data_IF_325484344776
#
_entry.id   IF_325484344776
#
_cell.length_a   1.000
_cell.length_b   1.000
_cell.length_c   1.000
_cell.angle_alpha   90.00
_cell.angle_beta   90.00
_cell.angle_gamma   90.00
#
_symmetry.space_group_name_H-M   'P 1'
#
loop_
_entity.id
_entity.type
_entity.pdbx_description
1 polymer ?
#
# COMPACT_ATOMS: atom_id res chain seq x y z
N UNK A 1 -7.96 -7.99 41.64
CA UNK A 1 -8.02 -6.82 40.50
C UNK A 1 -7.34 -6.71 39.61
N UNK A 2 -7.28 -7.14 38.54
CA UNK A 2 -7.09 -7.33 37.23
C UNK A 2 -5.96 -6.33 36.71
N UNK A 3 -4.60 -6.34 37.04
CA UNK A 3 -3.75 -5.60 36.49
C UNK A 3 -4.12 -5.64 34.82
N UNK A 4 -4.47 -4.52 34.08
CA UNK A 4 -4.28 -4.54 32.80
C UNK A 4 -2.80 -4.00 32.54
N UNK A 5 -1.73 -4.85 31.93
CA UNK A 5 -0.59 -4.30 31.45
C UNK A 5 -1.27 -3.46 30.45
N UNK A 6 -1.26 -2.64 30.61
CA UNK A 6 -1.14 -1.68 29.21
C UNK A 6 0.14 -1.70 28.35
N UNK A 7 0.19 -3.07 27.81
CA UNK A 7 1.20 -3.51 26.61
C UNK A 7 1.80 -1.97 26.33
N UNK A 8 3.30 -1.45 26.51
CA UNK A 8 4.10 -0.10 25.76
C UNK A 8 4.10 -0.34 24.62
N UNK A 9 3.39 -0.61 23.83
CA UNK A 9 3.30 -0.77 21.92
C UNK A 9 2.82 0.76 21.33
N UNK A 10 3.58 1.03 20.53
CA UNK A 10 3.36 2.13 19.78
C UNK A 10 1.68 1.97 19.28
N UNK A 11 1.30 3.33 19.63
CA UNK A 11 0.03 3.47 19.28
C UNK A 11 -0.09 2.91 17.65
N UNK A 12 -1.09 2.57 17.15
CA UNK A 12 -1.77 2.05 15.69
C UNK A 12 -1.45 3.67 15.08
N UNK A 13 -1.70 4.60 15.16
CA UNK A 13 -1.63 5.93 14.71
C UNK A 13 -0.05 6.01 14.03
N UNK A 14 0.89 5.86 15.34
CA UNK A 14 2.61 6.20 15.10
C UNK A 14 2.44 5.08 13.52
N UNK A 15 2.06 3.96 13.95
CA UNK A 15 2.61 2.86 12.58
C UNK A 15 1.96 3.31 11.58
N UNK A 16 0.77 3.87 12.00
CA UNK A 16 0.11 4.68 10.32
C UNK A 16 1.09 5.59 9.65
N UNK A 17 0.84 6.40 10.37
CA UNK A 17 2.11 7.78 9.95
C UNK A 17 3.22 6.90 9.33
N UNK A 18 4.09 6.45 10.19
CA UNK A 18 4.76 5.65 9.39
C UNK A 18 5.11 5.52 8.47
N UNK A 19 3.97 4.09 8.01
CA UNK A 19 3.41 3.99 6.75
C UNK A 19 3.12 4.76 5.58
N UNK A 20 2.36 5.83 6.04
CA UNK A 20 1.83 6.80 5.17
C UNK A 20 3.26 7.52 4.36
N UNK A 21 4.62 7.75 5.25
CA UNK A 21 6.00 8.34 4.90
C UNK A 21 6.38 7.82 3.83
N UNK A 22 6.63 5.77 4.25
CA UNK A 22 6.97 4.64 3.31
C UNK A 22 5.93 5.11 2.13
N UNK A 23 4.42 4.90 2.05
CA UNK A 23 4.09 4.60 0.74
C UNK A 23 4.31 6.11 -0.07
N UNK A 24 4.85 7.60 0.37
CA UNK A 24 5.14 8.00 -0.69
C UNK A 24 6.27 8.70 -0.65
N UNK A 25 7.23 7.78 -0.55
CA UNK A 25 8.82 7.69 -0.47
C UNK A 25 8.42 6.61 -2.00
N UNK A 26 7.79 5.61 -1.57
CA UNK A 26 7.48 4.27 -2.35
C UNK A 26 6.87 4.71 -3.97
N UNK A 27 6.01 5.57 -3.62
CA UNK A 27 5.49 6.27 -4.69
C UNK A 27 6.43 6.81 -5.88
N UNK A 28 7.29 7.87 -4.98
CA UNK A 28 8.20 8.68 -5.43
C UNK A 28 9.30 7.95 -6.82
N UNK A 29 9.62 6.85 -5.60
CA UNK A 29 11.27 5.79 -6.12
C UNK A 29 10.20 4.90 -7.59
N UNK A 30 9.35 5.06 -7.40
CA UNK A 30 8.14 3.76 -8.85
C UNK A 30 8.53 4.74 -9.90
N UNK A 31 8.30 6.73 -9.90
CA UNK A 31 7.96 7.16 -10.87
C UNK A 31 9.71 7.71 -11.33
N UNK A 32 10.46 7.61 -10.53
CA UNK A 32 12.25 7.81 -10.97
C UNK A 32 12.12 7.53 -12.43
N UNK A 33 11.53 6.28 -12.67
CA UNK A 33 12.16 5.00 -13.72
C UNK A 33 11.51 4.88 -14.84
N UNK A 34 10.06 5.95 -15.21
CA UNK A 34 9.42 6.00 -15.21
C UNK A 34 9.11 7.32 -16.32
N UNK A 35 9.22 7.33 -17.74
CA UNK A 35 9.05 8.43 -18.70
C UNK A 35 7.60 9.75 -18.41
N UNK A 36 8.34 10.86 -18.09
CA UNK A 36 6.92 11.75 -17.90
C UNK A 36 5.75 11.82 -19.00
N UNK A 37 5.96 11.18 -20.43
CA UNK A 37 5.06 11.31 -21.00
C UNK A 37 4.11 9.96 -21.00
N UNK A 38 4.58 8.48 -20.28
CA UNK A 38 4.02 7.13 -19.72
C UNK A 38 3.03 7.55 -18.37
N UNK A 39 3.10 8.66 -17.83
CA UNK A 39 2.70 8.92 -16.80
C UNK A 39 1.35 9.46 -16.84
N UNK A 40 0.61 9.18 -15.47
CA UNK A 40 -0.66 9.40 -15.09
C UNK A 40 -0.16 11.06 -14.86
N UNK A 41 -1.31 12.20 -14.87
CA UNK A 41 -1.47 13.55 -14.72
C UNK A 41 -1.43 14.01 -13.15
N UNK A 42 -1.75 12.55 -12.16
CA UNK A 42 -1.75 12.42 -10.79
C UNK A 42 -1.76 11.17 -10.58
N UNK A 43 -0.33 10.17 -10.42
CA UNK A 43 -0.34 9.09 -9.78
C UNK A 43 -0.18 9.05 -8.13
N UNK A 44 -1.06 7.75 -7.98
CA UNK A 44 -1.63 7.87 -6.47
C UNK A 44 -1.34 6.59 -6.34
N UNK A 45 -1.49 6.27 -5.01
CA UNK A 45 -1.31 4.66 -3.79
C UNK A 45 -2.94 4.74 -3.43
N UNK A 46 -3.66 3.58 -3.00
CA UNK A 46 -4.38 3.30 -2.11
C UNK A 46 -4.12 2.19 -1.45
N UNK A 47 -4.29 2.30 -0.17
CA UNK A 47 -4.08 1.05 0.73
C UNK A 47 -5.50 0.66 0.73
N UNK A 48 -5.24 -0.93 0.20
CA UNK A 48 -6.38 -2.06 0.19
C UNK A 48 -6.60 -2.77 1.30
N UNK A 49 -5.46 -2.93 1.92
CA UNK A 49 -5.99 -3.83 2.86
C UNK A 49 -4.98 -3.17 4.43
N UNK A 50 -5.20 -3.16 5.29
CA UNK A 50 -4.94 -3.03 6.64
C UNK A 50 -5.04 -4.02 7.94
N UNK A 51 -4.35 -4.96 8.62
CA UNK A 51 -4.95 -5.59 9.21
C UNK A 51 -3.92 -5.53 10.35
N UNK A 52 -4.28 -5.91 11.49
CA UNK A 52 -3.48 -5.91 13.67
C UNK A 52 -3.86 -7.48 13.84
N UNK A 53 -2.86 -7.61 14.10
CA UNK A 53 -2.65 -9.25 14.81
C UNK A 53 -1.97 -9.09 16.51
N UNK A 54 -2.90 -10.02 17.04
CA UNK A 54 -2.64 -9.17 18.65
C UNK A 54 -1.18 -10.60 18.91
N UNK A 55 -0.64 -11.16 18.27
CA UNK A 55 0.62 -12.34 18.25
C UNK A 55 1.40 -12.51 17.29
N UNK A 56 2.67 -12.26 17.85
CA UNK A 56 4.18 -13.13 16.41
C UNK A 56 4.78 -11.86 16.42
N UNK A 57 5.71 -11.80 15.60
CA UNK A 57 6.49 -11.13 15.73
C UNK A 57 6.32 -9.60 14.68
N UNK A 58 5.15 -10.24 13.93
CA UNK A 58 4.82 -8.74 13.35
C UNK A 58 3.18 -8.49 13.84
N UNK A 59 2.85 -7.56 14.17
CA UNK A 59 1.48 -6.76 14.54
C UNK A 59 0.76 -6.26 13.58
N UNK A 60 1.10 -5.85 12.42
CA UNK A 60 0.45 -4.97 11.86
C UNK A 60 1.08 -5.65 10.08
N UNK A 61 -0.23 -6.10 9.32
CA UNK A 61 0.21 -6.25 7.53
C UNK A 61 -0.76 -4.98 6.49
N UNK A 62 -0.06 -4.34 5.80
CA UNK A 62 -0.75 -3.30 4.73
C UNK A 62 -0.97 -4.24 3.57
N UNK A 63 -1.66 -3.62 2.74
CA UNK A 63 -0.91 -3.73 1.30
C UNK A 63 -1.66 -2.74 0.76
N UNK A 64 -1.00 -2.08 -0.22
CA UNK A 64 -0.94 -0.51 -1.34
C UNK A 64 -0.59 -1.06 -2.80
N UNK A 65 -1.77 -0.28 -3.29
CA UNK A 65 -1.53 -0.69 -4.67
C UNK A 65 -0.92 0.74 -5.50
N UNK A 66 -0.06 0.89 -6.46
CA UNK A 66 0.09 1.81 -6.51
C UNK A 66 -0.20 2.07 -8.03
N UNK A 67 -0.90 3.55 -8.94
CA UNK A 67 -1.52 3.66 -9.38
C UNK A 67 -0.53 4.81 -10.28
N UNK A 68 0.36 4.68 -11.70
CA UNK A 68 1.29 5.43 -12.04
C UNK A 68 1.12 5.50 -13.46
N UNK A 69 0.61 4.67 -14.40
CA UNK A 69 0.36 4.74 -15.88
C UNK A 69 -0.57 5.14 -16.31
N UNK A 70 -0.57 5.99 -17.47
CA UNK A 70 -1.97 6.58 -18.35
C UNK A 70 -2.88 5.65 -19.52
N UNK A 71 -1.53 4.49 -19.61
CA UNK A 71 -2.49 3.85 -20.98
C UNK A 71 -2.23 2.41 -20.99
N UNK A 72 -2.02 1.92 -19.98
CA UNK A 72 -1.62 0.85 -19.34
C UNK A 72 -2.12 0.36 -18.31
N UNK A 73 -3.24 -0.25 -18.37
CA UNK A 73 -3.64 -0.31 -16.89
C UNK A 73 -2.94 -2.19 -16.23
N UNK A 74 -2.06 -0.99 -15.04
CA UNK A 74 -0.86 -1.83 -14.58
C UNK A 74 -0.58 -0.97 -13.37
N UNK A 75 -0.54 -1.63 -12.01
CA UNK A 75 -0.16 -1.07 -10.86
C UNK A 75 0.64 -2.45 -10.05
N UNK A 76 1.28 -1.54 -9.37
CA UNK A 76 2.01 -2.55 -8.54
C UNK A 76 1.68 -2.46 -7.42
N UNK A 77 1.59 -4.00 -6.98
CA UNK A 77 1.16 -4.44 -5.37
C UNK A 77 2.74 -4.13 -4.17
N UNK A 78 2.15 -3.74 -3.81
CA UNK A 78 3.27 -3.98 -2.36
C UNK A 78 2.56 -4.06 -1.23
N UNK A 79 3.33 -5.30 -0.52
CA UNK A 79 2.84 -5.88 0.89
C UNK A 79 4.00 -5.39 2.08
N UNK A 80 3.33 -5.02 3.04
CA UNK A 80 4.04 -4.58 4.31
C UNK A 80 3.44 -5.03 5.57
N UNK A 81 4.47 -5.65 5.95
CA UNK A 81 4.56 -5.98 7.57
C UNK A 81 5.36 -5.60 8.74
N UNK A 82 4.89 -4.70 9.77
CA UNK A 82 5.40 -4.17 10.88
C UNK A 82 5.67 -4.84 12.05
N UNK A 83 6.95 -4.99 11.95
CA UNK A 83 8.14 -5.50 13.10
C UNK A 83 7.62 -4.95 14.56
N UNK A 84 7.71 -5.45 15.89
CA UNK A 84 7.17 -5.53 17.02
C UNK A 84 8.16 -4.82 17.44
N UNK A 85 9.33 -5.39 17.65
CA UNK A 85 10.84 -5.39 18.25
C UNK A 85 11.21 -4.04 17.77
N UNK A 86 11.22 -3.99 16.14
CA UNK A 86 12.34 -2.96 15.81
C UNK A 86 10.83 -1.57 15.59
N UNK A 87 10.00 -1.53 15.64
CA UNK A 87 8.54 -0.78 15.62
C UNK A 87 8.88 0.03 14.06
N UNK A 88 9.41 -0.80 12.64
CA UNK A 88 9.72 0.03 11.49
C UNK A 88 8.91 -1.48 10.61
N UNK A 89 8.48 -1.17 9.35
CA UNK A 89 7.77 -1.50 8.72
C UNK A 89 8.78 -2.16 7.73
N UNK A 90 8.36 -3.33 7.46
CA UNK A 90 9.69 -4.20 6.29
C UNK A 90 8.44 -4.28 4.77
N UNK A 91 9.23 -3.83 3.90
CA UNK A 91 8.34 -4.17 2.41
C UNK A 91 8.69 -5.57 2.17
N UNK A 92 7.90 -6.85 2.26
CA UNK A 92 7.97 -8.33 1.99
C UNK A 92 8.01 -8.31 0.00
N UNK A 93 6.93 -7.76 -0.37
CA UNK A 93 6.35 -8.30 -1.45
C UNK A 93 6.03 -6.50 -2.40
N UNK A 94 6.62 -7.31 -3.88
CA UNK A 94 5.96 -6.15 -4.96
C UNK A 94 6.24 -6.60 -6.07
N UNK A 95 5.01 -6.95 -6.81
CA UNK A 95 4.76 -7.16 -7.77
C UNK A 95 4.00 -6.42 -8.81
N UNK A 96 3.92 -6.25 -10.13
CA UNK A 96 3.15 -5.18 -11.10
C UNK A 96 1.45 -6.69 -10.89
N UNK A 97 0.81 -6.21 -11.19
CA UNK A 97 -0.58 -6.14 -11.25
C UNK A 97 -1.42 -5.73 -12.62
N UNK A 98 -1.73 -6.36 -13.69
CA UNK A 98 -2.87 -5.74 -15.13
C UNK A 98 -4.20 -5.33 -14.20
N UNK A 99 -5.04 -4.62 -14.35
CA UNK A 99 -6.13 -4.14 -13.64
C UNK A 99 -7.13 -4.38 -15.01
N UNK A 100 -8.26 -5.10 -15.01
CA UNK A 100 -9.10 -4.58 -16.64
C UNK A 100 -9.95 -3.89 -16.53
N UNK A 101 -10.03 -2.12 -17.23
CA UNK A 101 -11.01 -1.11 -17.41
C UNK A 101 -12.22 -2.42 -17.84
N UNK A 102 -13.41 -2.94 -16.96
CA UNK A 102 -14.51 -2.88 -16.78
C UNK A 102 -15.07 -1.67 -17.57
N UNK A 103 -14.82 -1.61 -18.95
CA UNK A 103 -15.95 -0.35 -19.96
C UNK A 103 -16.66 -1.36 -20.63
N UNK A 104 -17.75 -2.22 -20.23
CA UNK A 104 -18.58 -3.13 -21.11
C UNK A 104 -19.47 -1.47 -22.17
N UNK A 105 -18.50 -2.03 -23.30
CA UNK A 105 -19.15 -0.87 -24.63
C UNK A 105 -20.49 -1.93 -24.80
N UNK A 106 -21.41 -0.76 -23.95
CA UNK A 106 -23.21 -0.08 -24.82
C UNK A 106 -22.89 -0.19 -25.84
N UNK A 107 -22.41 -0.31 -27.05
CA UNK A 107 -22.98 -0.19 -28.61
C UNK A 107 -23.94 -0.86 -29.08
N UNK A 108 -24.55 0.26 -29.63
CA UNK A 108 -26.42 0.03 -29.33
C UNK A 108 -26.88 -0.83 -30.38
N UNK A 109 -28.04 -0.80 -29.84
CA UNK A 109 -29.39 -2.03 -30.51
C UNK A 109 -29.74 -0.15 -30.76
N UNK A 110 -29.85 -0.67 -32.42
CA UNK A 110 -30.35 0.00 -32.95
C UNK A 110 -32.08 -0.69 -33.92
#
# INVERSE_FOLDING_TARGET
MLVLVSCSGESDEFARKKLDSILKDDLTAILEDVPDSALLEKPYYELVDYKTYDKGNYSKKAVADFYFMKNIPVKIVRKYRYHVNTRMWDRYYNEYSFYSDSTDTKKGAQ
#
